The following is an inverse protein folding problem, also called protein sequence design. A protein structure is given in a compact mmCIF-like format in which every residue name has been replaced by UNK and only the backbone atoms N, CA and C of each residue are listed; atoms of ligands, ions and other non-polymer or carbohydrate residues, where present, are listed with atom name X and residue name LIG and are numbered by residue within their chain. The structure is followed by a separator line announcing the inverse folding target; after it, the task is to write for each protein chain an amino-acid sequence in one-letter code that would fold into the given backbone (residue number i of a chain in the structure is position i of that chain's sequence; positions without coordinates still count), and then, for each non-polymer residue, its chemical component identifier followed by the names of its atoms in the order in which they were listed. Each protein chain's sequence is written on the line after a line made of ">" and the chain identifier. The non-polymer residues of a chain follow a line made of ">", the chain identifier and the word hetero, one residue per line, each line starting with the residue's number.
data_IF_896408577395
#
_entry.id   IF_896408577395
#
_cell.length_a   1.000
_cell.length_b   1.000
_cell.length_c   1.000
_cell.angle_alpha   90.00
_cell.angle_beta   90.00
_cell.angle_gamma   90.00
#
_symmetry.space_group_name_H-M   'P 1'
#
loop_
_entity.id
_entity.type
_entity.pdbx_description
1 polymer ?
2 polymer ?
3 polymer ?
4 non-polymer ?
5 water ?
#
loop_
_entity_poly.entity_id
_entity_poly.type
_entity_poly.pdbx_seq_one_letter_code
_entity_poly.pdbx_strand_id
1 'polydeoxyribonucleotide' '(DG)(DC)(DT)(DA)(DA)(DA)(DC)(DG)(DT)(DC)(DG)(DT)(DG)(DA)(DG)(DA)(DC)(DA)(DG)(DT)(DT)(DA)(DC)(DG)' ?
2 'polydeoxyribonucleotide' '(DC)(DG)(DT)(DA)(DA)(DC)(DT)(DG)(DT)(DC)(DT)(DC)(DA)(DC)(DG)(DA)(DC)(DG)(DT)(DT)(DT)(DA)(DG)(DC)' ?
#
# COMPACT_ATOMS: atom_id res chain seq x y z
N UNK C 2 15.27 23.82 0.36
CA UNK C 2 14.81 22.62 -0.39
C UNK C 2 15.58 21.38 0.05
N UNK C 3 14.91 20.49 0.76
CA UNK C 3 15.53 19.27 1.25
C UNK C 3 15.65 18.14 0.21
N UNK C 4 16.78 17.45 0.27
CA UNK C 4 17.09 16.34 -0.64
C UNK C 4 16.76 15.03 0.06
N UNK C 5 16.04 14.15 -0.62
CA UNK C 5 15.65 12.89 0.00
C UNK C 5 16.49 11.69 -0.38
N UNK C 6 16.57 10.73 0.54
CA UNK C 6 17.34 9.51 0.35
C UNK C 6 16.59 8.62 -0.64
N UNK C 7 17.24 8.32 -1.76
CA UNK C 7 16.65 7.50 -2.80
C UNK C 7 16.06 6.17 -2.36
N UNK C 8 16.65 5.52 -1.37
CA UNK C 8 16.08 4.25 -0.91
C UNK C 8 14.77 4.56 -0.19
N UNK C 9 14.77 5.60 0.63
CA UNK C 9 13.59 6.06 1.36
C UNK C 9 12.46 6.35 0.35
N UNK C 10 12.84 6.99 -0.77
CA UNK C 10 11.88 7.36 -1.81
C UNK C 10 11.31 6.16 -2.57
N UNK C 11 12.12 5.14 -2.76
CA UNK C 11 11.68 3.94 -3.46
C UNK C 11 10.69 3.20 -2.59
N UNK C 12 11.07 2.98 -1.33
CA UNK C 12 10.19 2.28 -0.42
C UNK C 12 8.88 3.06 -0.28
N UNK C 13 8.99 4.36 0.01
CA UNK C 13 7.81 5.20 0.17
C UNK C 13 6.93 5.19 -1.08
N UNK C 14 7.54 5.25 -2.26
CA UNK C 14 6.75 5.24 -3.48
C UNK C 14 5.88 3.98 -3.51
N UNK C 15 6.47 2.86 -3.11
CA UNK C 15 5.70 1.64 -3.07
C UNK C 15 4.57 1.76 -2.06
N UNK C 16 4.89 2.29 -0.88
CA UNK C 16 3.88 2.42 0.15
C UNK C 16 2.75 3.34 -0.27
N UNK C 17 3.11 4.44 -0.94
CA UNK C 17 2.15 5.43 -1.41
C UNK C 17 1.22 4.79 -2.44
N UNK C 18 1.80 4.09 -3.41
CA UNK C 18 0.98 3.44 -4.41
C UNK C 18 -0.02 2.49 -3.73
N UNK C 19 0.24 2.15 -2.47
CA UNK C 19 -0.66 1.26 -1.75
C UNK C 19 -1.72 1.96 -0.88
N UNK C 20 -1.26 2.54 0.23
CA UNK C 20 -2.16 3.20 1.15
C UNK C 20 -2.20 4.72 0.93
N UNK C 21 -1.47 5.21 -0.06
CA UNK C 21 -1.42 6.64 -0.30
C UNK C 21 -2.48 7.27 -1.17
N UNK C 22 -2.55 8.61 -1.11
CA UNK C 22 -3.52 9.31 -1.92
C UNK C 22 -2.99 10.65 -2.36
N UNK C 23 -3.02 10.88 -3.67
CA UNK C 23 -2.56 12.14 -4.24
C UNK C 23 -3.84 12.80 -4.74
N UNK C 24 -4.21 13.90 -4.10
CA UNK C 24 -5.47 14.58 -4.38
C UNK C 24 -5.44 16.06 -4.73
N UNK C 25 -6.27 16.47 -5.67
CA UNK C 25 -6.37 17.88 -6.00
C UNK C 25 -7.86 18.22 -5.84
N UNK C 26 -8.19 19.31 -5.15
CA UNK C 26 -9.61 19.66 -4.97
C UNK C 26 -9.94 21.09 -5.37
N UNK C 27 -11.17 21.29 -5.81
CA UNK C 27 -11.65 22.63 -6.16
C UNK C 27 -12.69 22.94 -5.09
N UNK C 28 -12.24 23.64 -4.05
CA UNK C 28 -13.06 24.00 -2.90
C UNK C 28 -13.78 25.32 -3.06
N UNK C 29 -15.12 25.29 -3.08
CA UNK C 29 -15.83 26.55 -3.22
C UNK C 29 -15.46 27.41 -2.02
N UNK C 30 -15.26 28.70 -2.26
CA UNK C 30 -14.87 29.63 -1.22
C UNK C 30 -15.12 31.06 -1.74
N UNK C 31 -16.10 31.73 -1.13
CA UNK C 31 -16.48 33.08 -1.55
C UNK C 31 -15.55 34.23 -1.23
N UNK C 32 -14.27 33.96 -0.97
CA UNK C 32 -13.35 35.06 -0.70
C UNK C 32 -12.23 35.08 -1.74
N UNK C 33 -12.25 34.12 -2.66
CA UNK C 33 -11.24 34.04 -3.71
C UNK C 33 -11.72 34.77 -4.96
N UNK C 34 -10.78 35.19 -5.80
CA UNK C 34 -11.14 35.91 -7.01
C UNK C 34 -12.16 35.16 -7.87
N UNK C 35 -12.00 33.85 -7.99
CA UNK C 35 -12.91 33.04 -8.80
C UNK C 35 -13.81 32.15 -7.96
N UNK C 36 -14.01 32.57 -6.72
CA UNK C 36 -14.88 31.87 -5.77
C UNK C 36 -14.58 30.38 -5.55
N UNK C 37 -13.32 30.01 -5.73
CA UNK C 37 -12.89 28.63 -5.52
C UNK C 37 -11.41 28.57 -5.19
N UNK C 38 -11.08 27.83 -4.15
CA UNK C 38 -9.69 27.68 -3.74
C UNK C 38 -9.13 26.39 -4.34
N UNK C 39 -7.95 26.46 -4.93
CA UNK C 39 -7.34 25.26 -5.46
C UNK C 39 -6.56 24.66 -4.30
N UNK C 40 -6.79 23.38 -4.04
CA UNK C 40 -6.13 22.72 -2.94
C UNK C 40 -5.41 21.45 -3.35
N UNK C 41 -4.21 21.24 -2.82
CA UNK C 41 -3.45 20.05 -3.15
C UNK C 41 -3.16 19.25 -1.88
N UNK C 42 -3.18 17.92 -2.00
CA UNK C 42 -2.91 17.10 -0.83
C UNK C 42 -2.21 15.80 -1.15
N UNK C 43 -1.18 15.51 -0.36
CA UNK C 43 -0.49 14.24 -0.47
C UNK C 43 -0.73 13.58 0.88
N UNK C 44 -1.26 12.36 0.89
CA UNK C 44 -1.54 11.69 2.15
C UNK C 44 -1.32 10.20 2.18
N UNK C 45 -1.19 9.67 3.38
CA UNK C 45 -1.03 8.24 3.59
C UNK C 45 -1.89 7.94 4.79
N UNK C 46 -2.78 6.96 4.63
CA UNK C 46 -3.69 6.57 5.69
C UNK C 46 -3.26 5.21 6.26
N UNK C 47 -3.37 5.07 7.57
CA UNK C 47 -2.97 3.84 8.22
C UNK C 47 -3.73 3.72 9.53
N UNK C 48 -4.07 2.50 9.91
CA UNK C 48 -4.79 2.27 11.15
C UNK C 48 -4.09 3.06 12.26
N UNK C 49 -4.86 3.69 13.13
CA UNK C 49 -4.25 4.50 14.20
C UNK C 49 -3.25 3.73 15.06
N UNK C 50 -3.51 2.44 15.30
CA UNK C 50 -2.58 1.64 16.09
C UNK C 50 -1.27 1.44 15.35
N UNK C 51 -1.06 2.22 14.29
CA UNK C 51 0.15 2.10 13.49
C UNK C 51 0.63 3.48 13.09
N UNK C 52 0.14 4.51 13.78
CA UNK C 52 0.51 5.87 13.47
C UNK C 52 2.00 6.19 13.66
N UNK C 53 2.73 5.30 14.32
CA UNK C 53 4.14 5.58 14.51
C UNK C 53 4.77 5.64 13.14
N UNK C 54 4.25 4.83 12.22
CA UNK C 54 4.80 4.82 10.87
C UNK C 54 4.55 6.17 10.20
N UNK C 55 3.45 6.82 10.57
CA UNK C 55 3.13 8.14 10.00
C UNK C 55 3.96 9.21 10.72
N UNK C 56 4.18 9.07 12.03
CA UNK C 56 5.00 10.03 12.79
C UNK C 56 6.39 10.02 12.17
N UNK C 57 6.89 8.82 11.95
CA UNK C 57 8.19 8.59 11.33
C UNK C 57 8.24 9.42 10.04
N UNK C 58 7.20 9.32 9.22
CA UNK C 58 7.17 10.05 7.97
C UNK C 58 7.24 11.56 8.16
N UNK C 59 6.65 12.06 9.24
CA UNK C 59 6.71 13.48 9.50
C UNK C 59 8.17 13.87 9.69
N UNK C 60 8.90 13.04 10.43
CA UNK C 60 10.31 13.27 10.73
C UNK C 60 11.21 13.12 9.51
N UNK C 61 10.93 12.14 8.66
CA UNK C 61 11.75 11.90 7.48
C UNK C 61 11.50 12.89 6.36
N UNK C 62 10.25 13.24 6.10
CA UNK C 62 9.96 14.19 5.03
C UNK C 62 10.29 15.60 5.48
N UNK C 63 10.30 15.81 6.79
CA UNK C 63 10.65 17.10 7.35
C UNK C 63 9.54 18.14 7.43
N UNK C 64 8.44 17.87 6.76
CA UNK C 64 7.34 18.82 6.78
C UNK C 64 6.07 17.98 6.80
N UNK C 65 4.91 18.59 7.08
CA UNK C 65 3.68 17.81 7.14
C UNK C 65 3.28 17.42 8.55
N UNK C 66 2.07 16.92 8.74
CA UNK C 66 1.60 16.54 10.08
C UNK C 66 0.65 15.34 10.05
N UNK C 67 0.42 14.75 11.21
CA UNK C 67 -0.48 13.58 11.33
C UNK C 67 -1.77 13.92 12.03
N UNK C 68 -2.90 13.51 11.44
CA UNK C 68 -4.19 13.76 12.09
C UNK C 68 -4.86 12.44 12.42
N UNK C 69 -5.69 12.46 13.47
CA UNK C 69 -6.43 11.28 13.91
C UNK C 69 -7.90 11.45 13.59
N UNK C 70 -8.49 10.40 13.03
CA UNK C 70 -9.90 10.43 12.73
C UNK C 70 -10.55 9.11 13.16
N UNK C 71 -10.37 8.80 14.44
CA UNK C 71 -10.95 7.60 15.00
C UNK C 71 -10.06 6.38 14.94
N UNK C 72 -10.50 5.37 14.20
CA UNK C 72 -9.76 4.13 14.08
C UNK C 72 -8.61 4.23 13.08
N UNK C 73 -8.49 5.36 12.41
CA UNK C 73 -7.39 5.48 11.46
C UNK C 73 -6.74 6.84 11.52
N UNK C 74 -5.52 6.93 10.99
CA UNK C 74 -4.79 8.18 10.99
C UNK C 74 -4.22 8.55 9.62
N UNK C 75 -3.93 9.83 9.43
CA UNK C 75 -3.40 10.28 8.14
C UNK C 75 -2.17 11.18 8.24
N UNK C 76 -1.19 10.90 7.40
CA UNK C 76 -0.05 11.80 7.32
C UNK C 76 -0.55 12.73 6.24
N UNK C 77 -0.45 14.03 6.45
CA UNK C 77 -0.92 14.97 5.47
C UNK C 77 0.13 15.99 5.10
N UNK C 78 0.13 16.40 3.83
CA UNK C 78 1.06 17.40 3.33
C UNK C 78 0.38 18.21 2.25
N UNK C 79 0.18 19.50 2.51
CA UNK C 79 -0.47 20.37 1.54
C UNK C 79 0.28 21.64 1.18
N UNK C 80 1.25 22.05 2.01
CA UNK C 80 2.00 23.25 1.70
C UNK C 80 2.57 23.12 0.30
N UNK C 81 2.27 24.09 -0.54
CA UNK C 81 2.72 24.11 -1.92
C UNK C 81 4.18 23.81 -2.20
N UNK C 82 5.07 24.59 -1.60
CA UNK C 82 6.51 24.42 -1.82
C UNK C 82 7.02 23.03 -1.43
N UNK C 83 6.94 22.68 -0.14
CA UNK C 83 7.42 21.36 0.27
C UNK C 83 6.71 20.26 -0.54
N UNK C 84 5.46 20.49 -0.89
CA UNK C 84 4.75 19.47 -1.65
C UNK C 84 5.41 19.26 -3.01
N UNK C 85 5.51 20.34 -3.79
CA UNK C 85 6.14 20.27 -5.10
C UNK C 85 7.56 19.68 -5.01
N UNK C 86 8.27 20.03 -3.95
CA UNK C 86 9.63 19.54 -3.75
C UNK C 86 9.61 18.04 -3.49
N UNK C 87 8.69 17.60 -2.64
CA UNK C 87 8.58 16.19 -2.29
C UNK C 87 8.09 15.34 -3.46
N UNK C 88 7.11 15.85 -4.19
CA UNK C 88 6.60 15.08 -5.31
C UNK C 88 7.59 14.95 -6.48
N UNK C 89 8.38 16.00 -6.70
CA UNK C 89 9.37 15.98 -7.77
C UNK C 89 10.35 14.81 -7.55
N UNK C 90 10.77 14.61 -6.30
CA UNK C 90 11.70 13.52 -6.01
C UNK C 90 11.04 12.13 -5.90
N UNK C 91 9.78 12.09 -5.46
CA UNK C 91 9.05 10.83 -5.30
C UNK C 91 8.46 10.33 -6.61
N UNK C 92 7.97 11.25 -7.42
CA UNK C 92 7.34 10.92 -8.68
C UNK C 92 8.04 9.87 -9.57
N UNK C 93 9.35 9.99 -9.78
CA UNK C 93 10.01 8.98 -10.63
C UNK C 93 9.88 7.52 -10.21
N UNK C 94 9.49 7.26 -8.97
CA UNK C 94 9.38 5.87 -8.51
C UNK C 94 7.95 5.35 -8.38
N UNK C 95 6.98 6.24 -8.52
CA UNK C 95 5.59 5.84 -8.41
C UNK C 95 5.24 5.00 -9.64
N UNK C 96 4.43 3.97 -9.47
CA UNK C 96 4.05 3.16 -10.60
C UNK C 96 2.56 3.31 -10.84
N UNK C 97 1.80 3.40 -9.76
CA UNK C 97 0.35 3.54 -9.87
C UNK C 97 -0.17 4.97 -9.80
N UNK C 98 0.52 5.84 -9.08
CA UNK C 98 0.03 7.22 -8.94
C UNK C 98 0.96 8.28 -9.53
N UNK C 99 1.78 7.87 -10.48
CA UNK C 99 2.72 8.79 -11.10
C UNK C 99 2.00 9.93 -11.82
N UNK C 100 1.01 9.57 -12.63
CA UNK C 100 0.26 10.57 -13.38
C UNK C 100 -0.37 11.60 -12.48
N UNK C 101 -1.09 11.18 -11.43
CA UNK C 101 -1.67 12.21 -10.59
C UNK C 101 -0.57 13.02 -9.93
N UNK C 102 0.56 12.37 -9.63
CA UNK C 102 1.68 13.07 -9.01
C UNK C 102 2.09 14.20 -9.93
N UNK C 103 2.35 13.83 -11.18
CA UNK C 103 2.79 14.79 -12.20
C UNK C 103 1.79 15.88 -12.50
N UNK C 104 0.51 15.54 -12.41
CA UNK C 104 -0.52 16.53 -12.66
C UNK C 104 -0.48 17.55 -11.54
N UNK C 105 -0.13 17.11 -10.34
CA UNK C 105 -0.05 18.01 -9.20
C UNK C 105 1.12 18.98 -9.38
N UNK C 106 2.28 18.48 -9.78
CA UNK C 106 3.42 19.36 -10.01
C UNK C 106 2.98 20.38 -11.06
N UNK C 107 2.32 19.88 -12.11
CA UNK C 107 1.88 20.76 -13.19
C UNK C 107 0.91 21.84 -12.73
N UNK C 108 -0.01 21.49 -11.84
CA UNK C 108 -0.97 22.45 -11.32
C UNK C 108 -0.28 23.47 -10.41
N UNK C 109 0.53 22.98 -9.48
CA UNK C 109 1.21 23.89 -8.56
C UNK C 109 2.02 24.90 -9.34
N UNK C 110 2.61 24.44 -10.44
CA UNK C 110 3.42 25.32 -11.26
C UNK C 110 2.60 26.36 -12.04
N UNK C 111 1.32 26.10 -12.28
CA UNK C 111 0.49 27.06 -13.01
C UNK C 111 -0.36 27.92 -12.09
N UNK C 112 -0.12 27.82 -10.78
CA UNK C 112 -0.90 28.57 -9.82
C UNK C 112 -0.95 30.08 -10.08
N UNK C 113 0.20 30.78 -10.05
CA UNK C 113 0.15 32.22 -10.29
C UNK C 113 -0.55 32.57 -11.60
N UNK C 114 -0.15 31.90 -12.67
CA UNK C 114 -0.78 32.14 -13.97
C UNK C 114 -2.29 32.10 -13.80
N UNK C 115 -2.79 30.94 -13.38
CA UNK C 115 -4.22 30.75 -13.20
C UNK C 115 -4.80 31.77 -12.22
N UNK C 116 -3.94 32.41 -11.46
CA UNK C 116 -4.37 33.40 -10.48
C UNK C 116 -4.54 34.79 -11.10
N UNK C 117 -4.35 34.90 -12.41
CA UNK C 117 -4.47 36.18 -13.10
C UNK C 117 -5.45 36.17 -14.27
N UNK C 118 -6.18 35.06 -14.46
CA UNK C 118 -7.12 34.97 -15.56
C UNK C 118 -8.17 33.88 -15.35
N UNK C 119 -9.45 34.21 -15.53
CA UNK C 119 -10.54 33.23 -15.34
C UNK C 119 -10.44 32.04 -16.28
N UNK C 120 -9.59 32.16 -17.30
CA UNK C 120 -9.44 31.07 -18.26
C UNK C 120 -8.37 30.07 -17.88
N UNK C 121 -7.23 30.54 -17.40
CA UNK C 121 -6.16 29.66 -16.99
C UNK C 121 -6.72 28.86 -15.83
N UNK C 122 -7.30 29.58 -14.88
CA UNK C 122 -7.89 28.97 -13.71
C UNK C 122 -8.81 27.84 -14.13
N UNK C 123 -9.59 28.09 -15.17
CA UNK C 123 -10.53 27.12 -15.68
C UNK C 123 -9.76 25.92 -16.18
N UNK C 124 -8.76 26.17 -17.01
CA UNK C 124 -7.96 25.09 -17.56
C UNK C 124 -7.33 24.26 -16.44
N UNK C 125 -6.79 24.96 -15.45
CA UNK C 125 -6.15 24.30 -14.33
C UNK C 125 -7.16 23.43 -13.58
N UNK C 126 -8.39 23.92 -13.47
CA UNK C 126 -9.42 23.16 -12.79
C UNK C 126 -9.59 21.87 -13.57
N UNK C 127 -9.34 21.94 -14.88
CA UNK C 127 -9.46 20.78 -15.76
C UNK C 127 -8.37 19.75 -15.41
N UNK C 128 -7.25 20.23 -14.88
CA UNK C 128 -6.15 19.35 -14.47
C UNK C 128 -6.67 18.52 -13.30
N UNK C 129 -7.39 19.19 -12.40
CA UNK C 129 -7.93 18.55 -11.22
C UNK C 129 -8.90 17.45 -11.59
N UNK C 130 -9.61 17.62 -12.69
CA UNK C 130 -10.56 16.58 -13.11
C UNK C 130 -9.80 15.29 -13.46
N UNK C 131 -8.69 15.41 -14.16
CA UNK C 131 -7.90 14.25 -14.58
C UNK C 131 -7.39 13.45 -13.40
N UNK C 132 -6.95 14.16 -12.36
CA UNK C 132 -6.46 13.53 -11.15
C UNK C 132 -7.59 12.72 -10.55
N UNK C 133 -8.74 13.38 -10.43
CA UNK C 133 -9.91 12.76 -9.88
C UNK C 133 -10.30 11.53 -10.69
N UNK C 134 -10.20 11.63 -12.02
CA UNK C 134 -10.57 10.52 -12.89
C UNK C 134 -9.54 9.40 -12.81
N UNK C 135 -8.32 9.75 -12.43
CA UNK C 135 -7.30 8.74 -12.30
C UNK C 135 -7.45 7.99 -10.99
N UNK C 136 -7.94 8.66 -9.96
CA UNK C 136 -8.13 8.00 -8.66
C UNK C 136 -9.48 7.28 -8.65
N UNK C 137 -9.78 6.61 -7.54
CA UNK C 137 -11.07 5.93 -7.45
C UNK C 137 -12.06 6.89 -6.80
N UNK C 138 -12.32 7.99 -7.51
CA UNK C 138 -13.21 9.04 -7.04
C UNK C 138 -14.66 8.60 -6.89
N UNK C 139 -15.23 8.83 -5.71
CA UNK C 139 -16.59 8.39 -5.47
C UNK C 139 -17.56 9.37 -4.80
N UNK C 140 -17.07 10.50 -4.30
CA UNK C 140 -17.96 11.46 -3.65
C UNK C 140 -17.59 12.89 -4.03
N UNK C 141 -17.10 13.06 -5.24
CA UNK C 141 -16.70 14.39 -5.71
C UNK C 141 -17.89 15.25 -6.12
N UNK C 142 -17.97 16.46 -5.57
CA UNK C 142 -19.04 17.39 -5.91
C UNK C 142 -18.60 18.46 -6.91
N UNK C 143 -17.63 19.28 -6.52
CA UNK C 143 -17.15 20.36 -7.37
C UNK C 143 -16.21 19.93 -8.50
N UNK C 144 -16.50 20.42 -9.70
CA UNK C 144 -15.69 20.08 -10.87
C UNK C 144 -15.40 21.34 -11.66
N UNK C 145 -14.61 21.21 -12.72
CA UNK C 145 -14.30 22.37 -13.55
C UNK C 145 -15.60 22.88 -14.12
N UNK C 146 -16.53 21.96 -14.32
CA UNK C 146 -17.85 22.29 -14.86
C UNK C 146 -18.57 23.22 -13.88
N UNK C 147 -18.61 22.81 -12.61
CA UNK C 147 -19.26 23.61 -11.58
C UNK C 147 -18.60 24.97 -11.48
N UNK C 148 -17.31 25.04 -11.80
CA UNK C 148 -16.62 26.32 -11.74
C UNK C 148 -16.99 27.16 -12.96
N UNK C 149 -17.17 26.53 -14.11
CA UNK C 149 -17.53 27.31 -15.29
C UNK C 149 -18.81 28.09 -15.01
N UNK C 150 -19.67 27.56 -14.14
CA UNK C 150 -20.90 28.27 -13.76
C UNK C 150 -20.45 29.43 -12.87
N UNK C 151 -19.61 30.26 -13.46
CA UNK C 151 -19.03 31.44 -12.83
C UNK C 151 -19.11 32.47 -13.94
N UNK C 152 -19.39 31.95 -15.13
CA UNK C 152 -19.52 32.78 -16.32
C UNK C 152 -20.81 33.59 -16.28
N UNK C 153 -20.70 34.76 -15.64
CA UNK C 153 -21.80 35.69 -15.49
C UNK C 153 -21.38 36.88 -14.62
N UNK D 2 15.88 -20.62 -8.73
CA UNK D 2 16.13 -19.81 -7.49
C UNK D 2 16.80 -18.47 -7.88
N UNK D 3 15.97 -17.50 -8.22
CA UNK D 3 16.43 -16.18 -8.66
C UNK D 3 16.65 -15.08 -7.61
N UNK D 4 17.56 -14.16 -7.91
CA UNK D 4 17.88 -13.03 -7.04
C UNK D 4 17.33 -11.80 -7.72
N UNK D 5 16.56 -11.00 -6.97
CA UNK D 5 15.91 -9.81 -7.53
C UNK D 5 16.66 -8.50 -7.37
N UNK D 6 16.38 -7.58 -8.29
CA UNK D 6 16.99 -6.25 -8.29
C UNK D 6 16.66 -5.58 -6.95
N UNK D 7 17.64 -4.91 -6.35
CA UNK D 7 17.46 -4.25 -5.06
C UNK D 7 16.39 -3.17 -5.02
N UNK D 8 16.41 -2.28 -5.99
CA UNK D 8 15.43 -1.20 -6.05
C UNK D 8 14.03 -1.82 -6.22
N UNK D 9 13.97 -2.95 -6.92
CA UNK D 9 12.71 -3.65 -7.13
C UNK D 9 12.11 -4.08 -5.80
N UNK D 10 12.99 -4.55 -4.90
CA UNK D 10 12.55 -5.02 -3.59
C UNK D 10 12.14 -3.88 -2.67
N UNK D 11 12.89 -2.77 -2.73
CA UNK D 11 12.58 -1.61 -1.90
C UNK D 11 11.17 -1.11 -2.21
N UNK D 12 10.90 -0.92 -3.50
CA UNK D 12 9.61 -0.47 -3.95
C UNK D 12 8.51 -1.46 -3.55
N UNK D 13 8.73 -2.74 -3.84
CA UNK D 13 7.76 -3.79 -3.53
C UNK D 13 7.55 -3.97 -2.03
N UNK D 14 8.61 -3.84 -1.25
CA UNK D 14 8.46 -3.97 0.20
C UNK D 14 7.47 -2.90 0.62
N UNK D 15 7.60 -1.73 0.01
CA UNK D 15 6.71 -0.65 0.35
C UNK D 15 5.30 -0.95 -0.10
N UNK D 16 5.16 -1.52 -1.28
CA UNK D 16 3.82 -1.80 -1.78
C UNK D 16 3.13 -2.86 -0.95
N UNK D 17 3.92 -3.84 -0.53
CA UNK D 17 3.41 -4.91 0.29
C UNK D 17 3.04 -4.38 1.64
N UNK D 18 3.90 -3.54 2.22
CA UNK D 18 3.56 -3.00 3.53
C UNK D 18 2.26 -2.24 3.38
N UNK D 19 1.94 -1.87 2.14
CA UNK D 19 0.72 -1.14 1.89
C UNK D 19 -0.52 -1.99 1.60
N UNK D 20 -0.53 -2.69 0.47
CA UNK D 20 -1.68 -3.50 0.05
C UNK D 20 -1.39 -4.99 0.08
N UNK D 21 -0.32 -5.39 0.74
CA UNK D 21 0.01 -6.80 0.77
C UNK D 21 -0.37 -7.54 2.03
N UNK D 22 -0.18 -8.85 2.00
CA UNK D 22 -0.49 -9.65 3.16
C UNK D 22 0.34 -10.91 3.19
N UNK D 23 0.97 -11.15 4.34
CA UNK D 23 1.78 -12.35 4.56
C UNK D 23 0.89 -13.17 5.48
N UNK D 24 0.40 -14.30 4.98
CA UNK D 24 -0.52 -15.17 5.70
C UNK D 24 -0.02 -16.56 6.06
N UNK D 25 -0.47 -17.04 7.22
CA UNK D 25 -0.17 -18.38 7.71
C UNK D 25 -1.54 -18.94 8.08
N UNK D 26 -1.86 -20.16 7.66
CA UNK D 26 -3.16 -20.73 7.99
C UNK D 26 -3.08 -22.19 8.33
N UNK D 27 -3.84 -22.59 9.35
CA UNK D 27 -3.93 -23.98 9.74
C UNK D 27 -5.20 -24.43 9.04
N UNK D 28 -5.06 -25.13 7.93
CA UNK D 28 -6.21 -25.59 7.16
C UNK D 28 -6.65 -27.00 7.50
N UNK D 29 -7.84 -27.13 8.08
CA UNK D 29 -8.32 -28.47 8.41
C UNK D 29 -8.41 -29.28 7.13
N UNK D 30 -7.79 -30.46 7.12
CA UNK D 30 -7.79 -31.36 5.96
C UNK D 30 -7.79 -32.81 6.45
N UNK D 31 -8.79 -33.56 6.00
CA UNK D 31 -8.94 -34.95 6.41
C UNK D 31 -8.21 -35.98 5.57
N UNK D 32 -6.90 -35.78 5.39
CA UNK D 32 -6.09 -36.72 4.64
C UNK D 32 -4.70 -36.58 5.23
N UNK D 33 -4.47 -35.44 5.88
CA UNK D 33 -3.19 -35.19 6.51
C UNK D 33 -3.04 -36.01 7.79
N UNK D 34 -1.80 -36.35 8.11
CA UNK D 34 -1.53 -37.12 9.31
C UNK D 34 -2.22 -36.47 10.50
N UNK D 35 -1.99 -35.16 10.69
CA UNK D 35 -2.56 -34.45 11.82
C UNK D 35 -3.85 -33.67 11.55
N UNK D 36 -4.64 -34.15 10.59
CA UNK D 36 -5.92 -33.53 10.26
C UNK D 36 -5.87 -32.08 9.78
N UNK D 37 -4.67 -31.55 9.52
CA UNK D 37 -4.53 -30.18 9.05
C UNK D 37 -3.24 -30.04 8.24
N UNK D 38 -3.27 -29.16 7.22
CA UNK D 38 -2.10 -28.89 6.38
C UNK D 38 -1.67 -27.46 6.70
N UNK D 39 -0.39 -27.18 6.67
CA UNK D 39 0.07 -25.83 6.92
C UNK D 39 0.04 -25.18 5.54
N UNK D 40 -0.33 -23.90 5.50
CA UNK D 40 -0.43 -23.18 4.25
C UNK D 40 0.13 -21.77 4.42
N UNK D 41 1.04 -21.39 3.54
CA UNK D 41 1.66 -20.08 3.61
C UNK D 41 1.33 -19.22 2.38
N UNK D 42 1.13 -17.92 2.58
CA UNK D 42 0.75 -17.06 1.48
C UNK D 42 1.28 -15.62 1.43
N UNK D 43 1.85 -15.24 0.30
CA UNK D 43 2.28 -13.88 0.09
C UNK D 43 1.27 -13.38 -0.94
N UNK D 44 0.57 -12.29 -0.64
CA UNK D 44 -0.40 -11.78 -1.59
C UNK D 44 -0.51 -10.29 -1.59
N UNK D 45 -0.85 -9.77 -2.76
CA UNK D 45 -1.02 -8.35 -2.95
C UNK D 45 -2.39 -8.21 -3.55
N UNK D 46 -3.17 -7.24 -3.08
CA UNK D 46 -4.53 -7.03 -3.57
C UNK D 46 -4.73 -5.67 -4.24
N UNK D 47 -5.38 -5.68 -5.41
CA UNK D 47 -5.66 -4.45 -6.17
C UNK D 47 -6.98 -4.50 -6.92
N UNK D 48 -7.62 -3.34 -7.05
CA UNK D 48 -8.86 -3.25 -7.79
C UNK D 48 -8.57 -3.87 -9.15
N UNK D 49 -9.51 -4.67 -9.65
CA UNK D 49 -9.32 -5.36 -10.92
C UNK D 49 -8.93 -4.45 -12.09
N UNK D 50 -9.33 -3.19 -12.07
CA UNK D 50 -8.97 -2.29 -13.17
C UNK D 50 -7.45 -2.15 -13.21
N UNK D 51 -6.81 -2.40 -12.08
CA UNK D 51 -5.37 -2.30 -11.99
C UNK D 51 -4.74 -3.68 -12.01
N UNK D 52 -5.45 -4.66 -12.55
CA UNK D 52 -4.94 -6.02 -12.62
C UNK D 52 -3.60 -6.19 -13.33
N UNK D 53 -3.25 -5.26 -14.21
CA UNK D 53 -1.99 -5.32 -14.96
C UNK D 53 -0.79 -5.27 -14.05
N UNK D 54 -0.87 -4.43 -13.02
CA UNK D 54 0.23 -4.31 -12.08
C UNK D 54 0.49 -5.69 -11.47
N UNK D 55 -0.57 -6.39 -11.07
CA UNK D 55 -0.41 -7.73 -10.49
C UNK D 55 0.12 -8.71 -11.53
N UNK D 56 -0.37 -8.60 -12.76
CA UNK D 56 0.08 -9.50 -13.82
C UNK D 56 1.57 -9.30 -14.05
N UNK D 57 2.02 -8.07 -13.85
CA UNK D 57 3.42 -7.73 -14.02
C UNK D 57 4.24 -8.44 -12.93
N UNK D 58 3.74 -8.42 -11.70
CA UNK D 58 4.44 -9.07 -10.60
C UNK D 58 4.73 -10.53 -10.93
N UNK D 59 3.76 -11.20 -11.54
CA UNK D 59 3.96 -12.59 -11.89
C UNK D 59 5.27 -12.71 -12.65
N UNK D 60 5.45 -11.83 -13.62
CA UNK D 60 6.62 -11.82 -14.46
C UNK D 60 7.91 -11.49 -13.72
N UNK D 61 7.86 -10.45 -12.91
CA UNK D 61 9.02 -9.99 -12.17
C UNK D 61 9.47 -10.94 -11.06
N UNK D 62 8.52 -11.43 -10.25
CA UNK D 62 8.88 -12.36 -9.20
C UNK D 62 9.15 -13.68 -9.90
N UNK D 63 8.59 -13.80 -11.10
CA UNK D 63 8.80 -14.99 -11.92
C UNK D 63 8.14 -16.27 -11.51
N UNK D 64 7.20 -16.19 -10.58
CA UNK D 64 6.46 -17.34 -10.12
C UNK D 64 5.14 -16.81 -9.55
N UNK D 65 4.23 -17.69 -9.18
CA UNK D 65 2.97 -17.21 -8.64
C UNK D 65 1.91 -16.96 -9.70
N UNK D 66 0.76 -16.49 -9.26
CA UNK D 66 -0.33 -16.25 -10.20
C UNK D 66 -1.29 -15.20 -9.68
N UNK D 67 -2.16 -14.74 -10.57
CA UNK D 67 -3.18 -13.73 -10.27
C UNK D 67 -4.57 -14.32 -10.42
N UNK D 68 -5.47 -14.07 -9.48
CA UNK D 68 -6.83 -14.57 -9.64
C UNK D 68 -7.81 -13.42 -9.49
N UNK D 69 -9.05 -13.66 -9.92
CA UNK D 69 -10.10 -12.65 -9.83
C UNK D 69 -11.15 -13.02 -8.79
N UNK D 70 -11.73 -12.01 -8.17
CA UNK D 70 -12.76 -12.22 -7.18
C UNK D 70 -13.69 -11.01 -7.01
N UNK D 71 -14.26 -10.56 -8.12
CA UNK D 71 -15.17 -9.43 -8.06
C UNK D 71 -14.59 -8.14 -8.59
N UNK D 72 -14.61 -7.11 -7.77
CA UNK D 72 -14.06 -5.83 -8.20
C UNK D 72 -12.57 -5.78 -7.85
N UNK D 73 -12.13 -6.84 -7.21
CA UNK D 73 -10.76 -6.95 -6.76
C UNK D 73 -10.00 -8.17 -7.26
N UNK D 74 -8.68 -8.03 -7.42
CA UNK D 74 -7.83 -9.13 -7.85
C UNK D 74 -6.65 -9.30 -6.91
N UNK D 75 -6.04 -10.49 -6.93
CA UNK D 75 -4.90 -10.74 -6.07
C UNK D 75 -3.71 -11.39 -6.77
N UNK D 76 -2.50 -11.01 -6.34
CA UNK D 76 -1.32 -11.70 -6.82
C UNK D 76 -1.19 -12.66 -5.65
N UNK D 77 -0.96 -13.95 -5.92
CA UNK D 77 -0.84 -14.98 -4.87
C UNK D 77 0.42 -15.81 -5.04
N UNK D 78 1.14 -16.05 -3.95
CA UNK D 78 2.34 -16.88 -4.03
C UNK D 78 2.38 -17.81 -2.81
N UNK D 79 2.21 -19.10 -3.04
CA UNK D 79 2.22 -20.08 -1.95
C UNK D 79 3.23 -21.19 -2.07
N UNK D 80 3.81 -21.37 -3.25
CA UNK D 80 4.82 -22.40 -3.42
C UNK D 80 5.92 -22.22 -2.38
N UNK D 81 6.00 -23.18 -1.47
CA UNK D 81 6.95 -23.17 -0.38
C UNK D 81 8.42 -22.81 -0.67
N UNK D 82 9.00 -23.32 -1.76
CA UNK D 82 10.39 -23.00 -2.02
C UNK D 82 10.56 -21.60 -2.64
N UNK D 83 9.83 -21.30 -3.72
CA UNK D 83 10.00 -19.96 -4.32
C UNK D 83 9.55 -18.89 -3.33
N UNK D 84 8.64 -19.26 -2.45
CA UNK D 84 8.13 -18.33 -1.45
C UNK D 84 9.20 -17.96 -0.42
N UNK D 85 10.02 -18.94 -0.08
CA UNK D 85 11.11 -18.75 0.88
C UNK D 85 12.19 -17.92 0.18
N UNK D 86 12.47 -18.26 -1.07
CA UNK D 86 13.46 -17.54 -1.84
C UNK D 86 13.06 -16.07 -1.90
N UNK D 87 11.78 -15.81 -2.16
CA UNK D 87 11.28 -14.44 -2.27
C UNK D 87 11.25 -13.69 -0.96
N UNK D 88 10.67 -14.29 0.07
CA UNK D 88 10.61 -13.59 1.33
C UNK D 88 11.98 -13.31 1.89
N UNK D 89 12.88 -14.28 1.78
CA UNK D 89 14.23 -14.11 2.30
C UNK D 89 14.82 -12.83 1.73
N UNK D 90 14.53 -12.55 0.46
CA UNK D 90 15.06 -11.33 -0.15
C UNK D 90 14.22 -10.08 0.12
N UNK D 91 12.95 -10.25 0.44
CA UNK D 91 12.11 -9.08 0.68
C UNK D 91 12.17 -8.66 2.13
N UNK D 92 12.16 -9.67 2.99
CA UNK D 92 12.21 -9.52 4.42
C UNK D 92 13.06 -8.35 4.97
N UNK D 93 14.27 -8.14 4.45
CA UNK D 93 15.02 -7.03 5.03
C UNK D 93 14.58 -5.61 4.65
N UNK D 94 13.60 -5.49 3.75
CA UNK D 94 13.13 -4.16 3.33
C UNK D 94 11.74 -3.81 3.85
N UNK D 95 11.08 -4.78 4.47
CA UNK D 95 9.75 -4.58 5.01
C UNK D 95 9.79 -3.80 6.33
N UNK D 96 8.71 -3.08 6.61
CA UNK D 96 8.63 -2.32 7.84
C UNK D 96 7.42 -2.67 8.67
N UNK D 97 6.28 -2.85 8.04
CA UNK D 97 5.09 -3.18 8.81
C UNK D 97 4.87 -4.67 8.93
N UNK D 98 5.50 -5.44 8.05
CA UNK D 98 5.30 -6.87 8.06
C UNK D 98 6.59 -7.69 8.05
N UNK D 99 7.68 -7.11 8.56
CA UNK D 99 8.94 -7.85 8.59
C UNK D 99 8.82 -9.08 9.50
N UNK D 100 8.18 -8.92 10.66
CA UNK D 100 8.03 -10.02 11.58
C UNK D 100 7.24 -11.20 11.00
N UNK D 101 6.05 -10.95 10.46
CA UNK D 101 5.30 -12.06 9.89
C UNK D 101 6.10 -12.74 8.76
N UNK D 102 6.86 -11.95 8.02
CA UNK D 102 7.67 -12.52 6.95
C UNK D 102 8.70 -13.51 7.52
N UNK D 103 9.38 -13.11 8.60
CA UNK D 103 10.38 -13.99 9.17
C UNK D 103 9.73 -15.16 9.91
N UNK D 104 8.48 -14.98 10.32
CA UNK D 104 7.78 -16.07 10.98
C UNK D 104 7.43 -17.07 9.89
N UNK D 105 7.10 -16.57 8.72
CA UNK D 105 6.76 -17.47 7.64
C UNK D 105 7.99 -18.29 7.21
N UNK D 106 9.15 -17.63 7.04
CA UNK D 106 10.36 -18.35 6.66
C UNK D 106 10.61 -19.44 7.70
N UNK D 107 10.68 -19.03 8.96
CA UNK D 107 10.89 -19.92 10.08
C UNK D 107 9.96 -21.12 10.00
N UNK D 108 8.69 -20.87 9.68
CA UNK D 108 7.75 -21.98 9.57
C UNK D 108 8.15 -22.96 8.47
N UNK D 109 8.56 -22.42 7.33
CA UNK D 109 8.95 -23.26 6.20
C UNK D 109 10.16 -24.14 6.50
N UNK D 110 11.17 -23.56 7.12
CA UNK D 110 12.38 -24.30 7.45
C UNK D 110 12.06 -25.43 8.44
N UNK D 111 11.10 -25.17 9.33
CA UNK D 111 10.72 -26.15 10.32
C UNK D 111 9.58 -27.03 9.85
N UNK D 112 9.39 -27.12 8.54
CA UNK D 112 8.31 -27.92 7.99
C UNK D 112 8.52 -29.43 8.08
N UNK D 113 9.62 -29.93 7.53
CA UNK D 113 9.88 -31.36 7.57
C UNK D 113 9.85 -31.92 8.99
N UNK D 114 10.50 -31.24 9.92
CA UNK D 114 10.52 -31.73 11.30
C UNK D 114 9.14 -31.63 11.93
N UNK D 115 8.29 -30.78 11.36
CA UNK D 115 6.94 -30.61 11.88
C UNK D 115 6.12 -31.83 11.50
N UNK D 116 6.60 -32.57 10.51
CA UNK D 116 5.92 -33.77 10.04
C UNK D 116 6.08 -34.93 11.01
N UNK D 117 7.20 -34.98 11.72
CA UNK D 117 7.44 -36.07 12.66
C UNK D 117 6.78 -35.91 14.02
N UNK D 118 7.43 -35.21 14.94
CA UNK D 118 6.85 -35.02 16.27
C UNK D 118 5.52 -34.26 16.23
N UNK D 119 4.46 -34.84 16.80
CA UNK D 119 3.16 -34.17 16.80
C UNK D 119 3.24 -32.94 17.70
N UNK D 120 4.27 -32.90 18.53
CA UNK D 120 4.46 -31.77 19.43
C UNK D 120 5.23 -30.67 18.71
N UNK D 121 6.10 -31.06 17.78
CA UNK D 121 6.87 -30.09 17.02
C UNK D 121 5.89 -29.42 16.06
N UNK D 122 4.78 -30.10 15.80
CA UNK D 122 3.76 -29.58 14.92
C UNK D 122 3.11 -28.41 15.65
N UNK D 123 2.66 -28.68 16.87
CA UNK D 123 2.04 -27.66 17.71
C UNK D 123 2.89 -26.40 17.73
N UNK D 124 4.17 -26.58 18.06
CA UNK D 124 5.10 -25.47 18.13
C UNK D 124 5.02 -24.63 16.85
N UNK D 125 5.04 -25.28 15.70
CA UNK D 125 4.97 -24.58 14.43
C UNK D 125 3.60 -23.93 14.27
N UNK D 126 2.56 -24.59 14.79
CA UNK D 126 1.22 -24.03 14.72
C UNK D 126 1.19 -22.79 15.61
N UNK D 127 2.18 -22.67 16.48
CA UNK D 127 2.30 -21.51 17.37
C UNK D 127 2.80 -20.35 16.51
N UNK D 128 3.77 -20.67 15.65
CA UNK D 128 4.34 -19.68 14.75
C UNK D 128 3.20 -18.96 14.01
N UNK D 129 2.32 -19.74 13.40
CA UNK D 129 1.20 -19.18 12.65
C UNK D 129 0.28 -18.36 13.54
N UNK D 130 0.15 -18.75 14.80
CA UNK D 130 -0.69 -18.02 15.74
C UNK D 130 -0.15 -16.59 15.85
N UNK D 131 1.14 -16.49 16.10
CA UNK D 131 1.82 -15.21 16.24
C UNK D 131 1.58 -14.33 15.00
N UNK D 132 1.57 -14.95 13.83
CA UNK D 132 1.37 -14.21 12.60
C UNK D 132 -0.02 -13.58 12.53
N UNK D 133 -1.05 -14.38 12.73
CA UNK D 133 -2.39 -13.82 12.70
C UNK D 133 -2.47 -12.70 13.75
N UNK D 134 -1.74 -12.87 14.85
CA UNK D 134 -1.73 -11.88 15.93
C UNK D 134 -1.20 -10.55 15.44
N UNK D 135 -0.07 -10.59 14.73
CA UNK D 135 0.52 -9.38 14.20
C UNK D 135 -0.34 -8.69 13.15
N UNK D 136 -1.00 -9.45 12.28
CA UNK D 136 -1.85 -8.87 11.24
C UNK D 136 -3.13 -8.27 11.82
N UNK D 137 -3.98 -7.68 10.98
CA UNK D 137 -5.24 -7.14 11.47
C UNK D 137 -6.24 -8.30 11.31
N UNK D 138 -5.93 -9.38 12.03
CA UNK D 138 -6.74 -10.59 11.98
C UNK D 138 -8.09 -10.44 12.66
N UNK D 139 -9.15 -10.89 11.98
CA UNK D 139 -10.48 -10.83 12.56
C UNK D 139 -11.35 -12.06 12.31
N UNK D 140 -11.47 -12.51 11.06
CA UNK D 140 -12.31 -13.67 10.75
C UNK D 140 -11.61 -15.03 10.87
N UNK D 141 -10.61 -15.10 11.76
CA UNK D 141 -9.85 -16.32 11.98
C UNK D 141 -10.57 -17.38 12.81
N UNK D 142 -10.66 -18.61 12.29
CA UNK D 142 -11.34 -19.69 13.00
C UNK D 142 -10.49 -20.89 13.42
N UNK D 143 -9.55 -21.32 12.58
CA UNK D 143 -8.71 -22.48 12.93
C UNK D 143 -7.34 -22.13 13.50
N UNK D 144 -7.22 -22.14 14.83
CA UNK D 144 -5.94 -21.81 15.47
C UNK D 144 -5.20 -23.04 15.96
N UNK D 145 -3.98 -22.82 16.48
CA UNK D 145 -3.19 -23.93 16.98
C UNK D 145 -3.98 -24.56 18.12
N UNK D 146 -4.79 -23.75 18.79
CA UNK D 146 -5.61 -24.24 19.89
C UNK D 146 -6.51 -25.38 19.41
N UNK D 147 -7.24 -25.15 18.33
CA UNK D 147 -8.13 -26.18 17.82
C UNK D 147 -7.38 -27.44 17.43
N UNK D 148 -6.09 -27.30 17.13
CA UNK D 148 -5.27 -28.45 16.78
C UNK D 148 -5.07 -29.30 18.05
N UNK D 149 -5.36 -28.70 19.21
CA UNK D 149 -5.22 -29.41 20.48
C UNK D 149 -6.10 -30.65 20.41
N UNK D 150 -7.21 -30.52 19.68
CA UNK D 150 -8.14 -31.62 19.46
C UNK D 150 -7.46 -32.69 18.58
N UNK D 151 -6.14 -32.78 18.72
CA UNK D 151 -5.33 -33.76 18.01
C UNK D 151 -4.96 -34.74 19.10
N UNK D 152 -5.80 -34.76 20.15
CA UNK D 152 -5.61 -35.64 21.28
C UNK D 152 -6.69 -36.71 21.23
N UNK D 153 -6.27 -37.93 20.87
CA UNK D 153 -7.18 -39.07 20.77
C UNK D 153 -6.43 -40.38 21.06
X LIG E 1 -4.39 -0.44 0.96
X LIG F 1 -2.74 -1.13 4.14
X LIG G 1 -4.27 0.50 -2.29
#
# INVERSE_FOLDING_TARGET
>C
MNTKYNKEFLLYLAGFVDGDGSIIAQIKPNQSCKFKHQLSLTFQVTEKTQRRWFLDKLVDEIGVGYVRDRGSVSDYILSEIKPLHNFLTQLQPFLKLKQKQANLVLKIIEQLPSAKESPDKFLEVCTWVDQIAALNDSKTRKTTSETVRAVLDSLSEKKKSSP
>D
MNTKYNKEFLLYLAGFVDGDGSIIAQIKPNQSCKFKHQLSLTFQVTEKTQRRWFLDKLVDEIGVGYVRDRGSVSDYILSEIKPLHNFLTQLQPFLKLKQKQANLVLKIIEQLPSAKESPDKFLEVCTWVDQIAALNDSKTRKTTSETVRAVLDSLSEKKKSSP
>E hetero
1 MG MG
>F hetero
1 MG MG
>G hetero
1 MG MG
#
